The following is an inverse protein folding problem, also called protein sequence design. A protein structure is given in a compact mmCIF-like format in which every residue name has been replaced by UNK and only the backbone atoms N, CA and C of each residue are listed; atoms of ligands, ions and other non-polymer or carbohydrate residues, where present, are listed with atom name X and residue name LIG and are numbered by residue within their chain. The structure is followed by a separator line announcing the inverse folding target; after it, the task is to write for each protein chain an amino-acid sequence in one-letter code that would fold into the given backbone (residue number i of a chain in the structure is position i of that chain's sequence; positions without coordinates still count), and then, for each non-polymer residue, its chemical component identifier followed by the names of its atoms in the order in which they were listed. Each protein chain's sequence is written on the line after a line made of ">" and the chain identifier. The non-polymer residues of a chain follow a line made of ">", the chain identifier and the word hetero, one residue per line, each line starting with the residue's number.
data_IF_396047331102
#
_entry.id   IF_396047331102
#
_cell.length_a   1.000
_cell.length_b   1.000
_cell.length_c   1.000
_cell.angle_alpha   90.00
_cell.angle_beta   90.00
_cell.angle_gamma   90.00
#
_symmetry.space_group_name_H-M   'P 1'
#
loop_
_entity.id
_entity.type
_entity.pdbx_description
1 polymer ?
#
# COMPACT_ATOMS: atom_id res chain seq x y z
N UNK A 1 -25.97 29.55 -26.82
CA UNK A 1 -24.50 29.74 -26.31
C UNK A 1 -23.94 27.92 -26.25
N UNK A 2 -23.04 28.00 -27.37
CA UNK A 2 -23.34 26.53 -27.91
C UNK A 2 -23.32 25.09 -26.96
N UNK A 3 -23.41 24.20 -27.63
CA UNK A 3 -22.88 22.64 -27.15
C UNK A 3 -21.48 22.73 -27.03
N UNK A 4 -20.81 21.70 -26.30
CA UNK A 4 -19.58 21.33 -26.77
C UNK A 4 -19.67 20.31 -27.47
N UNK A 5 -18.52 20.19 -28.34
CA UNK A 5 -18.24 19.48 -28.90
C UNK A 5 -17.67 17.91 -28.68
N UNK A 6 -18.25 17.08 -29.66
CA UNK A 6 -18.18 15.21 -29.01
C UNK A 6 -16.76 15.37 -30.06
N UNK A 7 -15.66 15.15 -28.86
CA UNK A 7 -14.91 14.59 -29.64
C UNK A 7 -13.25 15.21 -28.71
N UNK A 8 -13.16 15.38 -27.41
CA UNK A 8 -12.23 15.29 -26.74
C UNK A 8 -12.64 13.90 -25.69
N UNK A 9 -11.73 13.25 -26.18
CA UNK A 9 -11.02 11.83 -25.58
C UNK A 9 -11.01 12.31 -24.06
N UNK A 10 -11.31 11.16 -23.17
CA UNK A 10 -11.02 11.42 -21.80
C UNK A 10 -9.80 10.62 -21.77
N UNK A 11 -8.79 11.29 -21.34
CA UNK A 11 -7.47 10.29 -21.41
C UNK A 11 -7.36 9.89 -20.29
N UNK A 12 -7.99 10.42 -18.57
CA UNK A 12 -8.24 9.63 -17.61
C UNK A 12 -8.67 8.09 -17.88
N UNK A 13 -9.86 8.33 -18.50
CA UNK A 13 -11.11 7.61 -18.58
C UNK A 13 -10.31 6.64 -19.84
N UNK A 14 -9.32 6.61 -20.70
CA UNK A 14 -8.64 5.92 -21.17
C UNK A 14 -7.92 4.85 -20.74
N UNK A 15 -6.74 5.62 -19.97
CA UNK A 15 -6.03 5.09 -18.54
C UNK A 15 -6.46 4.00 -17.66
N UNK A 16 -7.73 4.33 -17.07
CA UNK A 16 -8.67 3.38 -16.41
C UNK A 16 -8.95 2.29 -16.89
N UNK A 17 -9.32 2.48 -18.34
CA UNK A 17 -9.30 1.44 -19.10
C UNK A 17 -8.72 0.10 -19.92
N UNK A 18 -7.10 0.96 -19.63
CA UNK A 18 -6.27 0.25 -20.44
C UNK A 18 -6.04 -0.94 -18.74
N UNK A 19 -6.29 -0.49 -17.94
CA UNK A 19 -6.25 -1.52 -16.65
C UNK A 19 -6.71 -2.49 -16.59
N UNK A 20 -6.21 -3.91 -16.04
CA UNK A 20 -7.01 -5.28 -15.94
C UNK A 20 -6.47 -5.92 -14.70
N UNK A 21 -7.22 -6.82 -14.28
CA UNK A 21 -7.16 -7.64 -13.22
C UNK A 21 -5.91 -8.58 -13.32
N UNK A 22 -4.85 -8.39 -12.54
CA UNK A 22 -3.36 -9.04 -12.35
C UNK A 22 -2.61 -8.17 -12.72
N UNK A 23 -2.69 -6.45 -13.06
CA UNK A 23 -1.96 -5.94 -13.53
C UNK A 23 -1.37 -4.81 -12.26
N UNK A 24 -0.41 -4.85 -12.27
CA UNK A 24 0.21 -3.93 -10.90
C UNK A 24 0.49 -2.52 -11.67
N UNK A 25 0.33 -2.03 -10.38
CA UNK A 25 0.83 -0.36 -10.54
C UNK A 25 2.09 0.27 -9.44
N UNK A 26 2.95 1.64 -10.13
CA UNK A 26 3.84 2.24 -8.85
C UNK A 26 2.63 3.34 -9.08
N UNK A 27 1.68 3.36 -8.32
CA UNK A 27 0.74 4.51 -7.41
C UNK A 27 1.08 3.90 -5.67
N UNK A 28 1.55 4.77 -5.35
CA UNK A 28 2.07 4.99 -3.73
C UNK A 28 1.81 6.61 -2.98
N UNK A 29 1.68 6.63 -1.98
CA UNK A 29 1.28 7.74 -1.67
C UNK A 29 3.07 7.93 -0.93
N UNK A 30 3.29 9.80 -1.10
CA UNK A 30 4.17 10.13 -0.30
C UNK A 30 3.32 10.91 0.75
N UNK A 31 2.95 10.44 1.95
CA UNK A 31 2.15 11.02 3.27
C UNK A 31 0.98 11.06 2.64
N UNK A 32 -0.23 12.48 2.71
CA UNK A 32 -1.53 12.22 2.20
C UNK A 32 -1.75 12.02 0.92
N UNK A 33 -1.04 12.57 0.19
CA UNK A 33 -1.22 12.91 -1.54
C UNK A 33 -0.48 11.49 -1.88
N UNK A 34 -1.12 10.76 -3.19
CA UNK A 34 -0.62 10.28 -4.10
C UNK A 34 0.59 10.53 -4.96
N UNK A 35 1.38 10.22 -5.52
CA UNK A 35 2.35 10.25 -6.39
C UNK A 35 1.64 10.49 -7.97
N UNK A 36 0.61 9.94 -8.29
CA UNK A 36 0.26 10.33 -9.36
C UNK A 36 -1.36 9.79 -9.19
N UNK A 37 -2.46 10.62 -9.31
CA UNK A 37 -4.05 9.63 -9.46
C UNK A 37 -4.24 9.12 -10.89
N UNK A 38 -3.47 9.18 -11.76
CA UNK A 38 -3.50 8.39 -13.14
C UNK A 38 -3.30 6.61 -12.37
N UNK A 39 -3.75 5.82 -13.04
CA UNK A 39 -2.96 4.15 -13.02
C UNK A 39 -1.78 4.33 -13.62
N UNK A 40 -0.31 3.63 -12.89
CA UNK A 40 0.83 3.99 -13.58
C UNK A 40 0.86 2.33 -13.91
N UNK A 41 0.92 1.77 -14.71
CA UNK A 41 1.55 0.05 -15.04
C UNK A 41 2.80 -0.04 -15.10
N UNK A 42 3.03 -0.94 -14.36
CA UNK A 42 4.45 -1.53 -13.97
C UNK A 42 4.50 -2.94 -14.60
N UNK A 43 5.77 -3.32 -14.42
CA UNK A 43 5.86 -5.16 -14.47
C UNK A 43 5.35 -5.40 -12.87
N UNK A 44 4.50 -6.46 -12.62
CA UNK A 44 4.67 -7.18 -11.62
C UNK A 44 5.95 -7.11 -10.68
N UNK A 45 6.99 -7.75 -11.44
CA UNK A 45 8.49 -8.29 -10.64
C UNK A 45 9.09 -7.02 -10.74
N UNK A 46 8.67 -5.71 -11.08
CA UNK A 46 9.29 -4.43 -10.60
C UNK A 46 9.24 -4.15 -9.23
N UNK A 47 10.87 -3.50 -8.82
CA UNK A 47 10.36 -3.00 -7.31
C UNK A 47 9.73 -2.18 -6.91
N UNK A 48 9.08 -1.25 -8.34
CA UNK A 48 8.27 -0.61 -8.44
C UNK A 48 7.00 -0.72 -8.40
N UNK A 49 6.44 -2.15 -8.34
CA UNK A 49 5.12 -2.41 -8.23
C UNK A 49 4.71 -2.57 -6.39
N UNK A 50 3.67 -1.61 -6.39
CA UNK A 50 3.12 -1.37 -4.94
C UNK A 50 1.80 -1.74 -4.89
N UNK A 51 0.67 -1.17 -6.05
CA UNK A 51 -0.29 -1.66 -6.20
C UNK A 51 -0.86 -3.25 -7.20
N UNK A 52 -1.43 -4.06 -6.63
CA UNK A 52 -2.00 -4.94 -7.85
C UNK A 52 -3.75 -4.43 -7.70
N UNK A 53 -3.81 -4.74 -9.20
CA UNK A 53 -5.48 -4.59 -9.67
C UNK A 53 -5.86 -6.01 -9.09
N UNK A 54 -6.78 -6.04 -8.21
CA UNK A 54 -7.50 -7.46 -8.53
C UNK A 54 -8.53 -7.54 -8.97
N UNK A 55 -9.43 -6.53 -9.39
CA UNK A 55 -10.53 -6.53 -10.08
C UNK A 55 -11.13 -5.24 -10.27
N UNK A 56 -11.50 -4.77 -11.86
CA UNK A 56 -12.19 -3.81 -12.60
C UNK A 56 -13.58 -3.96 -12.59
N UNK A 57 -14.22 -3.29 -12.20
CA UNK A 57 -15.87 -2.92 -11.97
C UNK A 57 -16.51 -1.72 -12.03
N UNK A 58 -18.01 -1.91 -11.94
CA UNK A 58 -18.91 -0.25 -12.33
C UNK A 58 -18.90 0.04 -10.81
N UNK A 59 -19.00 -0.59 -9.60
CA UNK A 59 -18.90 0.00 -8.81
C UNK A 59 -18.15 -0.57 -7.30
N UNK A 60 -18.12 0.39 -6.86
CA UNK A 60 -16.63 0.34 -5.65
C UNK A 60 -16.71 -0.57 -4.29
N UNK A 61 -18.39 -0.41 -4.13
CA UNK A 61 -18.96 -1.26 -2.61
C UNK A 61 -18.74 -2.67 -3.27
N UNK A 62 -18.74 -3.02 -4.45
CA UNK A 62 -18.22 -4.52 -4.55
C UNK A 62 -16.91 -5.15 -4.59
N UNK A 63 -15.77 -4.04 -4.47
CA UNK A 63 -14.34 -4.15 -4.18
C UNK A 63 -14.12 -4.39 -2.55
N UNK A 64 -13.08 -5.79 -2.33
CA UNK A 64 -13.05 -6.14 -1.27
C UNK A 64 -11.94 -4.90 -0.04
N UNK A 65 -12.41 -4.76 0.83
CA UNK A 65 -12.20 -3.58 1.70
C UNK A 65 -11.29 -4.78 2.86
N UNK A 66 -10.95 -3.28 3.44
CA UNK A 66 -9.83 -3.84 4.78
C UNK A 66 -8.38 -3.52 4.12
N UNK A 67 -7.78 -3.96 5.57
CA UNK A 67 -6.16 -3.14 5.68
C UNK A 67 -5.20 -3.64 4.34
N UNK A 68 -4.68 -2.74 3.59
CA UNK A 68 -3.95 -2.97 2.32
C UNK A 68 -4.81 -3.08 1.36
N UNK A 69 -6.27 -3.15 1.25
CA UNK A 69 -7.08 -3.30 0.00
C UNK A 69 -7.79 -1.54 0.00
N UNK A 70 -8.39 -1.16 -1.01
CA UNK A 70 -9.08 0.07 -1.11
C UNK A 70 -9.31 -0.37 -3.16
N UNK A 71 -10.03 0.82 -3.02
CA UNK A 71 -10.45 1.17 -4.85
C UNK A 71 -10.17 2.14 -5.04
N UNK A 72 -10.14 2.66 -6.29
CA UNK A 72 -9.50 3.59 -7.67
C UNK A 72 -10.79 4.05 -8.83
N UNK A 73 -11.67 5.13 -8.64
CA UNK A 73 -13.06 5.11 -9.34
C UNK A 73 -12.55 6.29 -10.61
N UNK A 74 -12.94 6.28 -11.34
CA UNK A 74 -13.50 7.24 -12.37
C UNK A 74 -14.47 7.34 -13.25
N UNK A 75 -15.16 8.35 -13.52
CA UNK A 75 -16.05 8.56 -13.91
C UNK A 75 -16.34 9.67 -15.24
N UNK A 76 -16.19 9.23 -16.36
CA UNK A 76 -15.98 9.45 -18.10
C UNK A 76 -16.62 10.92 -18.08
N UNK A 77 -16.67 11.47 -19.14
CA UNK A 77 -17.71 12.61 -20.02
C UNK A 77 -19.02 11.65 -20.00
N UNK A 78 -18.52 10.91 -20.39
CA UNK A 78 -20.03 10.36 -20.97
C UNK A 78 -20.97 9.56 -19.71
N UNK A 79 -20.54 9.63 -18.50
CA UNK A 79 -21.28 9.38 -17.38
C UNK A 79 -20.73 7.65 -16.86
N UNK A 80 -19.97 7.28 -17.80
CA UNK A 80 -19.22 5.36 -17.46
C UNK A 80 -18.59 5.53 -16.45
N UNK A 81 -18.80 4.24 -15.17
CA UNK A 81 -18.18 4.88 -14.22
C UNK A 81 -17.10 3.20 -14.18
N UNK A 82 -15.86 3.55 -14.17
CA UNK A 82 -14.70 2.66 -14.17
C UNK A 82 -14.19 2.66 -12.96
N UNK A 83 -14.25 1.49 -11.50
CA UNK A 83 -13.85 0.95 -10.91
C UNK A 83 -12.86 0.00 -10.66
N UNK A 84 -11.70 0.03 -10.09
CA UNK A 84 -10.50 -0.60 -10.03
C UNK A 84 -10.27 -0.93 -8.45
N UNK A 85 -10.58 -2.55 -8.06
CA UNK A 85 -10.30 -2.75 -6.56
C UNK A 85 -8.63 -2.88 -6.92
N UNK A 86 -7.99 -2.55 -5.56
CA UNK A 86 -6.88 -2.53 -5.37
C UNK A 86 -6.34 -3.41 -4.31
N UNK A 87 -5.07 -4.42 -4.78
CA UNK A 87 -4.57 -4.46 -3.19
C UNK A 87 -2.98 -4.33 -3.04
N UNK A 88 -2.74 -4.10 -1.87
CA UNK A 88 -1.03 -3.36 -1.63
C UNK A 88 -0.39 -4.83 -1.56
N UNK A 89 0.69 -4.46 -2.40
CA UNK A 89 1.69 -5.60 -2.64
C UNK A 89 3.06 -5.39 -2.40
N UNK A 90 3.09 -5.88 -0.76
CA UNK A 90 4.77 -6.11 0.32
C UNK A 90 5.36 -6.66 -0.56
N UNK A 91 6.68 -5.89 -0.11
CA UNK A 91 7.43 -6.04 -0.74
C UNK A 91 8.99 -6.13 0.28
N UNK A 92 9.64 -6.72 0.61
CA UNK A 92 11.01 -6.65 2.00
C UNK A 92 11.94 -5.59 1.34
N UNK A 93 12.21 -4.44 2.31
CA UNK A 93 12.49 -3.46 1.78
C UNK A 93 12.04 -1.99 1.58
N UNK A 94 10.60 -2.12 1.43
CA UNK A 94 9.97 -0.97 1.18
C UNK A 94 10.23 -0.41 2.66
N UNK A 95 10.00 0.56 2.35
CA UNK A 95 10.19 1.43 3.87
C UNK A 95 8.66 2.38 4.01
N UNK A 96 7.98 2.60 5.29
CA UNK A 96 6.79 3.56 5.27
C UNK A 96 6.88 3.72 6.85
N UNK A 97 6.58 5.15 7.33
CA UNK A 97 6.35 5.98 8.02
C UNK A 97 5.49 5.27 9.52
N UNK A 98 5.84 5.34 9.81
CA UNK A 98 4.96 4.93 11.59
C UNK A 98 5.35 5.72 13.13
N UNK A 99 4.50 5.33 13.83
CA UNK A 99 4.78 6.06 14.95
C UNK A 99 4.84 5.32 15.87
N UNK A 100 6.12 5.55 16.99
CA UNK A 100 6.58 5.25 17.85
C UNK A 100 6.59 5.87 19.25
N UNK A 101 5.99 5.14 19.84
CA UNK A 101 5.46 5.55 21.41
C UNK A 101 6.73 4.54 22.27
N UNK A 102 7.16 5.08 23.60
CA UNK A 102 7.19 4.34 24.99
C UNK A 102 5.77 3.57 25.21
N UNK A 103 6.36 2.16 25.82
CA UNK A 103 5.60 1.41 26.21
C UNK A 103 6.02 -0.06 26.88
N UNK A 104 5.48 -0.79 27.46
CA UNK A 104 5.45 -1.78 28.31
C UNK A 104 6.87 -3.04 27.79
N UNK A 105 7.42 -2.60 26.46
CA UNK A 105 8.69 -3.17 25.66
C UNK A 105 9.72 -2.14 26.05
N UNK A 106 9.92 -1.25 26.66
CA UNK A 106 10.53 0.05 26.75
C UNK A 106 10.26 1.12 25.80
N UNK A 107 11.34 2.24 25.80
CA UNK A 107 10.88 3.41 25.25
C UNK A 107 11.07 3.17 24.03
N UNK A 108 10.63 4.18 22.98
CA UNK A 108 9.94 4.23 21.90
C UNK A 108 10.31 2.59 21.19
N UNK A 109 9.48 1.80 21.81
CA UNK A 109 9.40 0.44 21.03
C UNK A 109 7.97 0.25 20.88
N UNK A 110 6.90 0.82 21.56
CA UNK A 110 4.93 0.57 21.09
C UNK A 110 5.07 1.54 19.30
N UNK A 111 4.56 0.33 18.20
CA UNK A 111 3.92 1.28 17.35
C UNK A 111 2.83 1.14 17.19
N UNK A 112 1.95 2.43 17.87
CA UNK A 112 0.76 2.32 17.93
C UNK A 112 -0.36 2.43 16.86
N UNK A 113 0.50 3.50 15.64
CA UNK A 113 0.13 3.30 14.31
C UNK A 113 1.19 3.73 13.13
N UNK A 114 1.07 2.64 11.91
CA UNK A 114 1.75 2.67 10.99
C UNK A 114 0.99 3.25 9.33
N UNK A 115 1.62 4.12 8.50
CA UNK A 115 0.84 4.01 7.47
C UNK A 115 1.92 3.18 6.49
N UNK A 116 1.05 1.77 6.20
CA UNK A 116 1.87 1.02 5.23
C UNK A 116 1.10 1.09 3.08
N UNK A 117 0.48 2.22 3.46
CA UNK A 117 0.18 2.98 2.14
C UNK A 117 1.10 3.77 1.54
N UNK A 118 2.15 4.35 2.65
CA UNK A 118 3.10 5.50 1.79
C UNK A 118 4.11 4.35 1.46
N UNK A 119 5.09 4.68 0.25
CA UNK A 119 6.46 4.22 0.24
C UNK A 119 7.15 5.59 0.46
N UNK A 120 8.33 5.48 1.25
CA UNK A 120 9.19 6.93 1.49
C UNK A 120 10.42 5.77 1.13
N UNK A 121 12.28 6.96 1.35
CA UNK A 121 12.95 6.61 1.42
C UNK A 121 13.24 5.82 2.70
N UNK A 122 14.20 4.99 3.00
CA UNK A 122 14.53 4.47 4.44
C UNK A 122 15.13 5.19 5.01
N UNK A 123 15.62 6.30 4.38
CA UNK A 123 16.73 7.39 5.17
C UNK A 123 15.83 8.54 4.98
N UNK A 124 14.64 8.54 4.91
CA UNK A 124 13.65 9.80 5.11
C UNK A 124 14.17 10.92 6.44
N UNK A 125 14.61 11.81 6.57
CA UNK A 125 14.37 12.62 7.31
C UNK A 125 13.24 13.39 7.79
N UNK A 126 12.27 13.66 6.78
CA UNK A 126 11.42 14.17 6.91
C UNK A 126 9.98 13.49 7.13
N UNK A 127 8.93 13.04 8.18
CA UNK A 127 7.87 12.04 7.83
C UNK A 127 6.56 13.19 7.85
N UNK A 128 5.80 12.43 6.74
CA UNK A 128 4.59 12.82 7.30
C UNK A 128 3.86 13.26 8.90
N UNK A 129 3.40 14.23 9.60
CA UNK A 129 2.70 14.22 10.83
C UNK A 129 1.56 12.73 10.86
N UNK A 130 1.28 12.22 11.66
CA UNK A 130 2.13 12.16 12.90
C UNK A 130 3.52 11.45 13.35
N UNK A 131 3.96 10.77 11.87
CA UNK A 131 4.79 9.96 12.27
C UNK A 131 6.33 10.00 12.19
N UNK A 132 6.97 9.69 13.04
CA UNK A 132 8.06 9.97 14.02
C UNK A 132 9.35 8.63 13.68
N UNK A 133 8.78 7.88 13.25
CA UNK A 133 9.97 6.73 12.67
C UNK A 133 9.90 5.89 11.39
N UNK A 134 10.62 5.58 11.07
CA UNK A 134 10.37 4.92 9.73
C UNK A 134 10.57 3.27 10.06
N UNK A 135 9.64 2.31 9.13
CA UNK A 135 9.99 1.00 9.08
C UNK A 135 10.18 0.40 8.19
N UNK A 136 11.52 -1.21 7.77
CA UNK A 136 11.48 -1.12 6.67
C UNK A 136 10.50 -2.68 6.81
N UNK A 137 10.09 -3.07 5.94
CA UNK A 137 9.62 -4.66 5.37
C UNK A 137 10.70 -5.45 5.29
N UNK A 138 10.84 -6.41 6.55
CA UNK A 138 11.62 -7.72 7.08
C UNK A 138 11.57 -9.00 5.75
N UNK A 139 10.07 -9.12 5.99
CA UNK A 139 9.54 -10.13 5.16
C UNK A 139 7.77 -10.47 5.02
N UNK A 140 7.78 -11.27 4.03
CA UNK A 140 6.42 -10.95 3.91
C UNK A 140 5.78 -12.67 3.99
N UNK A 141 4.96 -12.94 4.59
CA UNK A 141 4.59 -14.24 4.97
C UNK A 141 3.05 -14.25 4.69
N UNK A 142 3.04 -15.91 4.15
CA UNK A 142 1.27 -16.31 4.34
C UNK A 142 1.05 -15.97 5.82
N UNK A 143 -0.40 -15.20 6.27
CA UNK A 143 -0.84 -15.00 7.52
C UNK A 143 -1.75 -16.47 7.86
N UNK A 144 -0.68 -16.37 9.11
CA UNK A 144 -1.41 -17.95 9.69
C UNK A 144 -2.49 -17.64 10.61
N UNK A 145 -3.34 -18.52 10.64
CA UNK A 145 -4.72 -19.10 11.75
C UNK A 145 -4.47 -18.49 13.03
N UNK A 146 -3.09 -18.39 12.96
CA UNK A 146 -3.12 -18.08 14.35
C UNK A 146 -1.42 -17.69 14.52
N UNK A 147 -1.23 -16.28 15.21
CA UNK A 147 0.31 -15.60 14.45
C UNK A 147 1.08 -16.10 15.85
N UNK A 148 2.04 -16.84 15.62
CA UNK A 148 2.76 -17.27 16.74
C UNK A 148 4.04 -16.33 17.58
N UNK A 149 4.12 -16.40 18.97
CA UNK A 149 4.98 -15.95 19.35
C UNK A 149 6.74 -15.54 18.35
N UNK A 150 6.76 -14.42 18.22
CA UNK A 150 8.27 -14.09 16.92
C UNK A 150 8.05 -14.73 16.50
N UNK A 151 6.87 -14.54 15.07
CA UNK A 151 6.93 -14.91 13.84
C UNK A 151 7.95 -14.39 12.61
N UNK A 152 8.15 -13.22 13.33
CA UNK A 152 9.30 -12.63 12.73
C UNK A 152 10.53 -12.36 12.65
N UNK A 153 10.83 -13.49 14.09
CA UNK A 153 12.21 -13.68 14.53
C UNK A 153 13.18 -14.39 13.32
N UNK A 154 14.47 -13.62 12.94
CA UNK A 154 15.42 -14.60 12.04
C UNK A 154 15.83 -15.69 12.88
N UNK A 155 15.71 -16.08 13.81
CA UNK A 155 16.21 -17.35 14.38
C UNK A 155 16.77 -17.17 15.68
N UNK A 156 16.95 -18.54 16.06
CA UNK A 156 17.49 -18.37 17.56
C UNK A 156 18.34 -17.82 18.13
N UNK A 157 18.17 -16.90 19.43
CA UNK A 157 18.70 -16.06 19.54
C UNK A 157 18.74 -14.27 19.05
N UNK A 158 18.04 -14.27 18.06
CA UNK A 158 17.74 -13.10 17.40
C UNK A 158 17.23 -11.87 18.65
N UNK A 159 18.22 -11.06 18.55
CA UNK A 159 17.81 -9.72 19.59
C UNK A 159 16.96 -8.16 18.91
N UNK A 160 16.69 -8.84 17.56
CA UNK A 160 16.14 -7.72 16.79
C UNK A 160 14.59 -7.55 17.23
N UNK A 161 14.42 -6.25 16.74
CA UNK A 161 12.80 -5.97 17.33
C UNK A 161 11.97 -5.85 16.13
N UNK A 162 10.92 -6.78 16.05
CA UNK A 162 9.87 -7.09 14.75
C UNK A 162 8.67 -6.34 15.53
N UNK A 163 8.08 -6.30 14.51
CA UNK A 163 6.45 -5.80 13.97
C UNK A 163 5.95 -6.34 12.89
N UNK A 164 4.64 -6.78 13.57
CA UNK A 164 3.82 -7.16 12.36
C UNK A 164 2.77 -6.56 11.91
N UNK A 165 2.02 -6.97 10.73
CA UNK A 165 0.54 -6.63 10.41
C UNK A 165 0.34 -7.62 9.39
N UNK A 166 -1.25 -8.29 9.86
CA UNK A 166 -1.92 -8.90 9.20
C UNK A 166 -2.79 -8.23 8.15
N UNK A 167 -2.95 -7.85 6.82
CA UNK A 167 -3.34 -7.36 5.83
C UNK A 167 -3.64 -8.22 4.92
N UNK A 168 -4.60 -7.17 3.82
CA UNK A 168 -4.85 -8.00 2.74
C UNK A 168 -6.10 -9.07 2.80
N UNK A 169 -6.85 -9.07 3.55
CA UNK A 169 -8.14 -9.79 3.89
C UNK A 169 -7.48 -10.78 5.00
N UNK A 170 -6.55 -10.97 5.41
CA UNK A 170 -5.78 -11.91 6.63
C UNK A 170 -5.29 -12.75 5.99
N UNK A 171 -4.67 -12.45 4.81
CA UNK A 171 -3.84 -13.35 3.53
C UNK A 171 -2.23 -13.27 3.80
N UNK A 172 -1.69 -12.52 4.13
CA UNK A 172 -0.57 -11.79 4.14
C UNK A 172 -0.32 -11.59 5.93
N UNK A 173 1.01 -11.61 6.57
CA UNK A 173 1.48 -11.50 7.44
C UNK A 173 2.87 -10.80 7.36
N UNK A 174 3.26 -9.24 7.11
CA UNK A 174 3.67 -8.28 6.91
C UNK A 174 4.69 -8.14 8.07
N UNK A 175 5.83 -8.58 7.99
CA UNK A 175 6.80 -8.23 9.13
C UNK A 175 7.45 -6.90 8.95
N UNK A 176 8.20 -6.47 9.89
CA UNK A 176 8.93 -5.04 9.96
C UNK A 176 9.92 -4.76 10.86
N UNK A 177 10.89 -4.81 10.61
CA UNK A 177 11.88 -3.67 11.67
C UNK A 177 12.36 -2.45 11.27
N UNK A 178 13.30 -1.77 12.53
CA UNK A 178 13.79 -0.25 11.63
C UNK A 178 14.89 -0.60 10.91
N UNK A 179 15.02 0.07 9.30
CA UNK A 179 16.24 0.19 8.72
C UNK A 179 17.52 -0.16 9.76
N UNK A 180 18.65 -1.03 8.84
CA UNK A 180 19.68 -0.86 9.41
C UNK A 180 20.33 0.81 8.93
N UNK A 181 21.32 1.40 9.88
CA UNK A 181 22.05 2.25 9.90
C UNK A 181 23.42 2.25 8.81
#
# INVERSE_FOLDING_TARGET
>A
MPEGAPGSGDPTAEAYQRVRPGDCLSNHKTGEEWNSHLPQQVACASDAAFLRVTEVTERAETCPSGSGRGDWHHTSAGGEVTVLCLQREFRPGQCFPARAADGPAGPGRAIPEADLHVWLDCGAERLPDPYNTVLVISDVLPAPDRVPAAVCSRGTGDRGHYWYWVLNGDTELVCATRPAR
#
